data_IF_143477380951
#
_entry.id   IF_143477380951
#
_cell.length_a   1.000
_cell.length_b   1.000
_cell.length_c   1.000
_cell.angle_alpha   90.00
_cell.angle_beta   90.00
_cell.angle_gamma   90.00
#
_symmetry.space_group_name_H-M   'P 1'
#
loop_
_entity.id
_entity.type
_entity.pdbx_description
1 polymer ?
#
# COMPACT_ATOMS: atom_id res chain seq x y z
N UNK A 1 -9.30 4.87 16.59
CA UNK A 1 -8.93 4.46 15.59
C UNK A 1 -10.02 3.01 15.46
N UNK A 2 -10.16 3.22 14.08
CA UNK A 2 -11.18 2.22 13.21
C UNK A 2 -11.43 1.08 13.81
N UNK A 3 -12.25 0.14 13.79
CA UNK A 3 -12.60 -1.58 14.06
C UNK A 3 -11.64 -2.00 13.24
N UNK A 4 -10.72 -2.74 13.95
CA UNK A 4 -10.07 -4.05 13.15
C UNK A 4 -11.38 -5.14 12.59
N UNK A 5 -11.26 -5.78 11.22
CA UNK A 5 -12.09 -6.42 10.64
C UNK A 5 -11.32 -7.54 9.90
N UNK A 6 -11.99 -8.21 9.76
CA UNK A 6 -11.24 -9.18 8.40
C UNK A 6 -12.20 -9.24 6.82
N UNK A 7 -11.68 -9.22 5.47
CA UNK A 7 -12.43 -8.70 4.58
C UNK A 7 -12.05 -9.53 3.38
N UNK A 8 -12.97 -9.96 3.10
CA UNK A 8 -12.50 -10.36 1.66
C UNK A 8 -11.79 -9.41 0.33
N UNK A 9 -10.81 -9.12 0.12
CA UNK A 9 -10.73 -8.17 -1.43
C UNK A 9 -10.61 -8.86 -2.38
N UNK A 10 -11.00 -8.43 -4.16
CA UNK A 10 -10.96 -8.73 -4.71
C UNK A 10 -9.62 -8.51 -5.26
N UNK A 11 -9.51 -9.64 -6.50
CA UNK A 11 -7.95 -8.80 -7.84
C UNK A 11 -8.20 -7.99 -7.93
N UNK A 12 -7.16 -6.96 -8.42
CA UNK A 12 -6.90 -5.49 -8.88
C UNK A 12 -6.25 -5.20 -9.78
N UNK A 13 -7.07 -5.10 -10.87
CA UNK A 13 -5.70 -4.63 -12.46
C UNK A 13 -5.30 -3.33 -11.59
N UNK A 14 -3.87 -3.32 -11.80
CA UNK A 14 -3.18 -2.01 -11.58
C UNK A 14 -2.08 -1.86 -12.46
N UNK A 15 -1.64 -0.51 -12.95
CA UNK A 15 -0.38 -0.31 -13.50
C UNK A 15 1.17 0.34 -12.23
N UNK A 16 1.96 -0.57 -12.15
CA UNK A 16 2.65 -0.50 -10.68
C UNK A 16 4.18 -0.71 -11.51
N UNK A 17 4.66 0.07 -9.84
CA UNK A 17 6.49 -0.41 -10.29
C UNK A 17 6.96 -0.37 -8.91
N UNK A 18 8.27 -0.92 -8.93
CA UNK A 18 9.33 -1.72 -7.77
C UNK A 18 10.53 -1.11 -8.00
N UNK A 19 11.26 -0.73 -6.76
CA UNK A 19 12.70 -0.13 -6.61
C UNK A 19 13.07 -0.46 -5.08
N UNK A 20 13.61 -0.28 -5.43
CA UNK A 20 14.52 -0.45 -3.70
C UNK A 20 15.05 0.69 -3.41
N UNK A 21 14.70 0.86 -2.01
CA UNK A 21 15.52 2.24 -1.27
C UNK A 21 14.46 2.85 -0.15
N UNK A 22 14.52 4.15 0.13
CA UNK A 22 14.38 4.29 1.38
C UNK A 22 12.37 4.30 0.95
N UNK A 23 11.90 4.77 2.09
CA UNK A 23 10.35 4.65 1.96
C UNK A 23 10.30 6.41 1.35
N UNK A 24 11.38 7.04 1.20
CA UNK A 24 10.95 8.39 1.22
C UNK A 24 10.77 8.75 -0.32
N UNK A 25 11.05 7.56 -1.11
CA UNK A 25 11.04 7.96 -2.45
C UNK A 25 9.34 7.56 -3.05
N UNK A 26 8.11 6.79 -2.21
CA UNK A 26 6.93 6.74 -2.37
C UNK A 26 6.53 7.40 -3.40
N UNK A 27 6.78 9.08 -2.44
CA UNK A 27 5.93 9.91 -3.45
C UNK A 27 6.14 10.15 -4.99
N UNK A 28 7.72 10.74 -5.48
CA UNK A 28 8.31 10.36 -6.35
C UNK A 28 7.82 9.06 -7.45
N UNK A 29 7.47 7.79 -6.97
CA UNK A 29 7.50 6.52 -7.30
C UNK A 29 5.88 6.61 -8.17
N UNK A 30 4.74 7.21 -7.23
CA UNK A 30 3.51 7.43 -7.53
C UNK A 30 3.17 8.44 -8.20
N UNK A 31 3.96 9.39 -7.95
CA UNK A 31 4.01 10.42 -9.34
C UNK A 31 4.35 9.90 -10.98
N UNK A 32 5.22 9.09 -10.94
CA UNK A 32 5.64 8.03 -12.33
C UNK A 32 4.99 7.35 -12.92
N UNK A 33 4.13 6.66 -11.82
CA UNK A 33 3.12 5.79 -12.27
C UNK A 33 2.12 6.36 -13.23
N UNK A 34 1.94 7.25 -12.17
CA UNK A 34 0.41 8.27 -12.62
C UNK A 34 1.11 8.86 -13.80
N UNK A 35 1.91 9.81 -13.97
CA UNK A 35 2.06 10.31 -15.47
C UNK A 35 1.88 9.51 -16.48
N UNK A 36 2.64 8.16 -16.20
CA UNK A 36 2.88 6.80 -17.44
C UNK A 36 1.22 6.76 -17.60
N UNK A 37 0.54 6.36 -16.38
CA UNK A 37 -1.38 6.36 -16.89
C UNK A 37 -1.54 7.21 -17.64
N UNK A 38 -1.34 8.71 -17.39
CA UNK A 38 -1.94 9.56 -18.27
C UNK A 38 -0.77 9.69 -19.80
N UNK A 39 -0.46 9.41 -19.96
CA UNK A 39 0.27 9.49 -21.37
C UNK A 39 -0.26 8.36 -21.91
N UNK A 40 -0.78 7.14 -21.47
CA UNK A 40 -1.18 6.26 -22.33
C UNK A 40 -2.63 5.82 -22.11
N UNK A 41 -3.04 6.95 -21.41
CA UNK A 41 -5.06 7.27 -21.64
C UNK A 41 -5.50 5.95 -20.80
N UNK A 42 -4.40 5.48 -19.86
CA UNK A 42 -5.23 4.57 -18.62
C UNK A 42 -6.14 5.38 -18.07
N UNK A 43 -7.50 5.00 -17.70
CA UNK A 43 -8.21 5.19 -16.69
C UNK A 43 -7.64 4.98 -15.16
N UNK A 44 -7.80 6.01 -14.33
CA UNK A 44 -7.98 5.46 -12.41
C UNK A 44 -9.03 5.04 -12.24
N UNK A 45 -9.01 4.02 -11.68
CA UNK A 45 -10.10 3.39 -11.29
C UNK A 45 -10.32 3.60 -9.36
N UNK A 46 -9.20 4.18 -8.98
CA UNK A 46 -9.02 4.04 -7.41
C UNK A 46 -8.19 4.97 -6.99
N UNK A 47 -7.82 5.00 -5.51
CA UNK A 47 -6.38 5.21 -4.81
C UNK A 47 -5.39 4.64 -5.11
N UNK A 48 -4.13 5.23 -5.13
CA UNK A 48 -2.86 4.51 -4.93
C UNK A 48 -2.24 3.76 -4.22
N UNK A 49 -2.10 2.49 -4.26
CA UNK A 49 -1.57 1.62 -3.06
C UNK A 49 0.35 1.56 -2.95
N UNK A 50 0.29 1.64 -1.67
CA UNK A 50 1.62 1.33 -1.28
C UNK A 50 1.54 -0.35 -0.66
N UNK A 51 2.55 -1.28 -1.06
CA UNK A 51 2.92 -2.96 -0.77
C UNK A 51 3.89 -2.42 -0.35
N UNK A 52 4.15 -2.73 1.21
CA UNK A 52 5.07 -2.81 1.72
C UNK A 52 5.49 -4.52 2.24
N UNK A 53 6.66 -4.99 1.77
CA UNK A 53 7.33 -6.17 1.44
C UNK A 53 8.10 -6.50 3.43
N UNK A 54 8.16 -5.17 3.79
CA UNK A 54 8.88 -5.68 4.91
C UNK A 54 7.38 -5.51 6.00
N UNK A 55 7.56 -6.72 6.98
CA UNK A 55 6.17 -7.38 7.33
C UNK A 55 6.61 -7.11 9.18
N UNK A 56 7.93 -6.57 9.89
CA UNK A 56 7.95 -6.44 10.91
C UNK A 56 8.32 -4.88 11.15
N UNK A 57 8.06 -4.15 12.45
CA UNK A 57 8.61 -2.77 12.63
C UNK A 57 10.02 -2.54 12.52
N UNK A 58 10.63 -4.02 13.03
CA UNK A 58 11.68 -3.63 12.99
C UNK A 58 13.05 -3.63 10.84
N UNK A 59 12.21 -4.71 10.70
CA UNK A 59 12.43 -5.10 9.36
C UNK A 59 12.53 -3.17 8.51
N UNK A 60 11.15 -2.77 8.47
CA UNK A 60 10.78 -1.54 8.41
C UNK A 60 11.62 -0.72 8.40
N UNK A 61 12.21 -0.68 9.57
CA UNK A 61 12.55 0.50 10.55
C UNK A 61 14.33 0.44 9.59
N UNK A 62 15.02 -1.16 9.72
CA UNK A 62 16.13 -1.18 8.95
C UNK A 62 16.29 -0.88 7.53
N UNK A 63 15.33 -1.34 6.92
CA UNK A 63 15.06 -0.91 5.40
C UNK A 63 15.28 0.29 4.98
N UNK A 64 14.48 0.85 6.02
CA UNK A 64 13.78 2.50 5.91
C UNK A 64 15.67 3.19 5.88
N UNK A 65 16.55 2.86 7.10
CA UNK A 65 17.96 3.28 7.29
C UNK A 65 19.10 2.81 6.54
N UNK A 66 18.97 1.77 5.75
CA UNK A 66 19.60 1.17 4.92
C UNK A 66 19.89 1.90 3.31
N UNK A 67 18.72 2.09 3.38
CA UNK A 67 18.16 2.49 1.59
C UNK A 67 17.60 1.17 0.97
N UNK A 68 17.16 -0.02 1.80
CA UNK A 68 17.24 -1.30 0.89
C UNK A 68 16.25 -1.91 1.23
N UNK A 69 14.56 -0.86 1.58
CA UNK A 69 13.48 -1.45 1.58
C UNK A 69 12.92 -1.69 -0.20
N UNK A 70 12.04 -2.96 -0.09
CA UNK A 70 11.71 -3.42 -1.87
C UNK A 70 9.90 -2.28 -1.03
N UNK A 71 10.10 -0.99 -1.89
CA UNK A 71 9.06 -0.06 -2.46
C UNK A 71 8.16 -0.21 -4.03
N UNK A 72 7.06 -1.38 -3.38
CA UNK A 72 5.99 -1.57 -5.25
C UNK A 72 5.09 -0.58 -4.58
N UNK A 73 4.53 0.44 -5.68
CA UNK A 73 3.48 0.93 -5.63
C UNK A 73 2.47 0.55 -7.03
N UNK A 74 1.17 0.78 -6.56
CA UNK A 74 0.47 0.42 -7.74
C UNK A 74 -0.92 1.54 -7.72
N UNK A 75 -1.53 1.79 -8.97
CA UNK A 75 -2.53 2.14 -9.38
C UNK A 75 -3.29 1.58 -10.16
N UNK A 76 -4.51 1.65 -9.30
CA UNK A 76 -5.86 0.92 -9.78
C UNK A 76 -6.16 1.67 -11.29
N UNK A 77 -6.12 0.50 -12.48
CA UNK A 77 -6.95 1.16 -13.74
C UNK A 77 -7.72 0.29 -14.24
N UNK A 78 -8.10 0.56 -15.30
CA UNK A 78 -9.43 -0.31 -15.84
C UNK A 78 -9.08 -0.01 -17.46
N UNK A 79 -9.18 -1.34 -18.11
CA UNK A 79 -9.27 -1.54 -19.51
C UNK A 79 -7.70 -2.13 -19.50
N UNK A 80 -7.59 -2.40 -20.71
CA UNK A 80 -6.27 -3.15 -21.02
C UNK A 80 -5.24 -1.64 -21.62
N UNK A 81 -3.80 -2.04 -20.82
CA UNK A 81 -3.16 -0.65 -20.98
C UNK A 81 -1.47 -1.67 -20.54
N UNK A 82 -0.90 -1.23 -22.05
CA UNK A 82 0.78 -2.25 -21.79
C UNK A 82 1.50 -1.32 -21.00
N UNK A 83 1.96 -2.11 -20.15
CA UNK A 83 3.13 -1.40 -19.54
C UNK A 83 5.21 -1.28 -20.37
N UNK A 84 5.52 -1.02 -19.45
CA UNK A 84 7.02 -0.78 -20.41
C UNK A 84 8.16 -1.23 -19.46
N UNK A 85 9.50 -1.44 -18.89
CA UNK A 85 10.60 -1.65 -18.07
C UNK A 85 10.25 -1.53 -17.06
N UNK A 86 9.83 -0.19 -17.02
CA UNK A 86 9.86 0.23 -15.43
C UNK A 86 8.30 -0.02 -15.07
N UNK A 87 7.29 0.84 -15.67
CA UNK A 87 5.93 0.94 -15.13
C UNK A 87 5.16 -0.34 -15.84
N UNK A 88 4.41 -1.81 -15.19
CA UNK A 88 4.35 -2.75 -15.33
C UNK A 88 2.66 -2.99 -15.26
N UNK A 89 1.80 -3.82 -16.25
CA UNK A 89 0.90 -3.66 -16.17
C UNK A 89 0.74 -5.00 -15.40
N UNK A 90 -0.14 -5.20 -14.19
CA UNK A 90 -0.35 -6.74 -13.65
C UNK A 90 -1.80 -6.60 -12.43
N UNK A 91 -1.79 -7.76 -12.00
CA UNK A 91 -3.43 -7.72 -10.82
C UNK A 91 -2.36 -8.03 -9.70
N UNK A 92 -3.47 -7.26 -8.31
CA UNK A 92 -3.02 -7.51 -7.27
C UNK A 92 -3.70 -8.68 -6.93
N UNK A 93 -3.48 -9.90 -6.68
CA UNK A 93 -4.20 -10.62 -5.78
C UNK A 93 -4.63 -10.81 -4.70
N UNK A 94 -6.27 -10.13 -5.05
CA UNK A 94 -7.21 -10.82 -3.87
C UNK A 94 -6.70 -11.73 -2.44
N UNK A 95 -8.19 -11.74 -1.83
CA UNK A 95 -8.29 -13.04 -0.90
C UNK A 95 -8.58 -12.37 0.39
N UNK A 96 -8.75 -13.01 1.58
CA UNK A 96 -8.48 -12.69 2.82
C UNK A 96 -7.62 -11.74 3.46
N UNK A 97 -8.23 -10.76 4.13
CA UNK A 97 -7.36 -9.39 4.80
C UNK A 97 -7.83 -9.13 5.75
N UNK A 98 -6.51 -8.59 6.93
CA UNK A 98 -6.98 -8.07 7.96
C UNK A 98 -7.31 -6.54 7.59
N UNK A 99 -8.45 -6.32 7.81
CA UNK A 99 -8.28 -4.03 7.33
C UNK A 99 -8.35 -3.71 8.92
N UNK A 100 -8.12 -2.18 8.70
CA UNK A 100 -7.90 -1.26 9.58
C UNK A 100 -8.03 -0.03 8.97
N UNK A 101 -8.66 1.53 9.38
CA UNK A 101 -8.16 2.78 9.00
C UNK A 101 -7.03 3.62 10.02
N UNK A 102 -6.37 3.84 9.71
CA UNK A 102 -5.30 5.10 10.01
C UNK A 102 -5.78 6.24 9.84
N UNK A 103 -6.04 7.18 10.70
CA UNK A 103 -6.32 8.49 10.55
C UNK A 103 -5.15 9.73 11.17
N UNK A 104 -4.44 10.19 10.71
CA UNK A 104 -3.60 11.18 10.86
C UNK A 104 -2.36 10.92 9.96
N UNK A 105 -1.40 11.73 10.17
CA UNK A 105 -0.40 11.82 9.45
C UNK A 105 0.29 10.34 9.36
N UNK A 106 0.97 9.63 8.35
CA UNK A 106 1.73 8.89 7.96
C UNK A 106 2.97 8.73 9.11
N UNK A 107 3.15 9.29 9.45
CA UNK A 107 4.62 9.43 10.26
C UNK A 107 4.14 8.92 11.32
N UNK A 108 2.53 8.69 11.91
CA UNK A 108 1.93 8.41 13.60
C UNK A 108 1.36 6.73 12.97
N UNK A 109 1.60 5.97 12.00
CA UNK A 109 1.60 4.72 11.64
C UNK A 109 1.91 3.80 12.10
N UNK A 110 2.92 3.61 13.52
CA UNK A 110 3.50 2.31 13.91
C UNK A 110 2.32 2.22 15.49
N UNK A 111 1.89 2.81 15.95
CA UNK A 111 0.92 2.08 16.60
C UNK A 111 0.05 1.86 15.87
N UNK A 112 -0.73 1.86 15.14
CA UNK A 112 -1.77 1.18 14.45
C UNK A 112 -1.17 0.03 13.89
N UNK A 113 -0.12 -0.23 13.20
CA UNK A 113 0.43 -1.29 13.18
C UNK A 113 0.98 -2.29 14.37
N UNK A 114 1.20 -1.92 15.63
CA UNK A 114 1.19 -2.52 16.36
C UNK A 114 0.34 -3.49 16.93
N UNK A 115 -1.09 -2.47 16.76
CA UNK A 115 -2.50 -2.95 16.83
C UNK A 115 -2.65 -4.01 16.01
N UNK A 116 -2.54 -3.80 15.09
CA UNK A 116 -3.13 -4.75 14.16
C UNK A 116 -2.18 -6.00 14.09
N UNK A 117 -0.50 -5.84 14.15
CA UNK A 117 0.11 -7.53 14.39
C UNK A 117 -0.23 -7.91 15.95
N UNK A 118 -0.56 -7.22 16.48
CA UNK A 118 -0.86 -8.25 17.96
C UNK A 118 -3.00 -8.79 17.94
N UNK A 119 -3.30 -8.24 17.36
CA UNK A 119 -4.75 -8.73 16.68
C UNK A 119 -4.60 -9.57 16.15
N UNK A 120 -3.50 -10.16 15.06
CA UNK A 120 -3.67 -11.20 14.12
C UNK A 120 -2.95 -12.02 14.74
N UNK A 121 -1.60 -11.54 16.03
CA UNK A 121 -1.03 -12.99 16.63
C UNK A 121 -2.06 -13.60 18.04
N UNK A 122 -2.98 -12.95 18.40
CA UNK A 122 -3.92 -13.50 19.40
C UNK A 122 -5.11 -13.89 18.39
N UNK A 123 -5.32 -14.49 17.14
CA UNK A 123 -6.35 -14.93 16.90
C UNK A 123 -5.29 -16.23 15.95
N UNK A 124 -4.27 -16.39 16.23
CA UNK A 124 -3.75 -17.31 15.82
C UNK A 124 -3.25 -17.13 13.97
N UNK A 125 -3.62 -16.17 13.35
CA UNK A 125 -3.09 -16.22 11.48
C UNK A 125 -1.85 -15.35 11.65
N UNK A 126 -1.76 -16.16 10.58
CA UNK A 126 -0.09 -15.99 9.44
C UNK A 126 -0.07 -14.64 8.22
N UNK A 127 0.26 -13.79 8.36
CA UNK A 127 0.69 -12.99 7.29
C UNK A 127 1.06 -13.70 6.42
N UNK A 128 0.67 -13.66 5.37
CA UNK A 128 0.12 -14.40 3.58
C UNK A 128 0.89 -13.26 2.97
N UNK A 129 1.04 -12.08 2.86
CA UNK A 129 1.83 -11.39 2.12
C UNK A 129 2.26 -10.01 1.71
N UNK A 130 2.45 -9.05 1.11
CA UNK A 130 2.80 -7.64 1.48
C UNK A 130 1.97 -7.13 2.30
N UNK A 131 1.57 -6.18 2.95
CA UNK A 131 0.90 -5.24 3.67
C UNK A 131 0.72 -4.05 2.82
N UNK A 132 -0.69 -3.75 2.43
CA UNK A 132 -1.15 -2.66 1.53
C UNK A 132 -1.62 -1.37 2.02
N UNK A 133 -1.38 -0.27 1.93
CA UNK A 133 -1.57 0.70 2.47
C UNK A 133 -2.54 1.72 1.45
N UNK A 134 -3.19 2.05 1.31
CA UNK A 134 -4.36 2.80 0.21
C UNK A 134 -4.46 3.95 0.95
N UNK A 135 -4.02 5.08 0.01
CA UNK A 135 -3.81 6.46 0.56
C UNK A 135 -5.02 7.23 -0.10
N UNK A 136 -6.40 7.04 0.89
CA UNK A 136 -7.62 6.96 0.38
C UNK A 136 -7.59 8.84 0.23
N UNK A 137 -7.13 9.64 0.23
CA UNK A 137 -7.16 11.02 0.04
C UNK A 137 -5.90 11.59 0.29
N UNK A 138 -5.79 12.79 -0.71
CA UNK A 138 -4.68 13.60 -0.92
C UNK A 138 -4.01 14.28 0.44
N UNK A 139 -3.00 14.45 1.30
CA UNK A 139 -2.26 14.69 2.32
C UNK A 139 -1.74 16.51 2.08
N UNK A 140 -2.00 16.80 1.04
CA UNK A 140 -2.18 18.18 0.40
C UNK A 140 -3.52 18.81 0.35
N UNK A 141 -4.66 18.15 0.46
CA UNK A 141 -5.85 18.40 0.20
C UNK A 141 -7.15 18.91 1.44
N UNK A 142 -6.12 17.97 2.62
CA UNK A 142 -7.04 17.69 3.79
C UNK A 142 -6.15 18.06 5.25
N UNK A 143 -6.42 17.98 5.98
CA UNK A 143 -6.08 18.33 7.41
C UNK A 143 -4.70 17.16 7.82
N UNK A 144 -3.88 17.21 8.48
CA UNK A 144 -3.30 16.55 8.64
C UNK A 144 -4.01 14.93 9.76
N UNK A 145 -4.65 15.30 10.47
CA UNK A 145 -5.55 14.98 11.34
C UNK A 145 -6.98 14.48 10.91
N UNK A 146 -6.85 14.82 9.21
CA UNK A 146 -8.01 13.91 8.24
C UNK A 146 -7.63 13.18 7.86
N UNK A 147 -6.33 13.03 7.36
CA UNK A 147 -5.47 11.95 6.32
C UNK A 147 -5.98 10.45 6.75
N UNK A 148 -6.46 9.65 5.62
CA UNK A 148 -7.02 8.46 5.77
C UNK A 148 -5.92 7.56 5.30
N UNK A 149 -5.62 6.32 5.72
CA UNK A 149 -4.87 5.22 5.11
C UNK A 149 -5.31 4.03 5.71
N UNK A 150 -5.82 3.14 4.50
CA UNK A 150 -6.57 2.00 4.84
C UNK A 150 -5.44 1.19 4.54
N UNK A 151 -5.36 -0.02 5.94
CA UNK A 151 -4.64 -0.80 5.90
C UNK A 151 -4.85 -2.16 5.94
N UNK A 152 -4.75 -3.40 4.37
CA UNK A 152 -4.79 -4.50 4.26
C UNK A 152 -3.79 -5.23 4.44
N UNK A 153 -3.56 -6.24 5.40
CA UNK A 153 -2.68 -7.11 5.86
C UNK A 153 -2.74 -8.52 5.39
N UNK A 154 -2.47 -9.66 4.20
CA UNK A 154 -2.84 -10.49 3.99
C UNK A 154 -2.71 -11.47 4.84
N UNK A 155 -3.93 -12.47 5.22
CA UNK A 155 -3.67 -13.34 6.54
C UNK A 155 -4.29 -14.86 5.45
N UNK A 156 -3.76 -15.96 6.61
CA UNK A 156 -4.13 -17.34 6.38
C UNK A 156 -4.23 -17.98 7.64
#
# INVERSE_FOLDING_TARGET
>A
MDEITIVDVPDLKVLGMTKRGSYTLIPELLMKVCDFARKKNAAIAGPPVFLCHETSPESVKEANEKGTAMIEIAWPVTGTVKGNRQVRAYDLSGGKMVHAIHRGPYAECEPTYLKLFAWIAERNLTIAGPVREVYVNDPREVKPAEILTEIYIPVQ
#
